data_IF_164640671114
#
_entry.id   IF_164640671114
#
_cell.length_a   1.000
_cell.length_b   1.000
_cell.length_c   1.000
_cell.angle_alpha   90.00
_cell.angle_beta   90.00
_cell.angle_gamma   90.00
#
_symmetry.space_group_name_H-M   'P 1'
#
loop_
_entity.id
_entity.type
_entity.pdbx_description
1 polymer ?
#
# COMPACT_ATOMS: atom_id res chain seq x y z
N UNK A 1 14.54 -6.24 -19.59
CA UNK A 1 15.80 -5.96 -20.37
C UNK A 1 16.54 -4.64 -20.32
N UNK A 2 17.34 -4.27 -19.52
CA UNK A 2 17.94 -3.49 -20.05
C UNK A 2 18.67 -2.67 -21.62
N UNK A 3 18.75 -1.26 -21.72
CA UNK A 3 19.48 -0.92 -22.81
C UNK A 3 20.33 -1.81 -23.29
N UNK A 4 21.39 -2.24 -22.63
CA UNK A 4 22.49 -2.85 -22.71
C UNK A 4 22.69 -4.09 -23.01
N UNK A 5 21.68 -5.17 -22.50
CA UNK A 5 21.39 -6.69 -22.97
C UNK A 5 21.09 -6.39 -23.85
N UNK A 6 20.07 -5.62 -24.58
CA UNK A 6 19.49 -5.66 -26.07
C UNK A 6 20.36 -5.50 -27.10
N UNK A 7 21.19 -4.61 -26.70
CA UNK A 7 22.56 -4.05 -27.54
C UNK A 7 23.26 -5.55 -27.73
N UNK A 8 23.27 -6.16 -26.58
CA UNK A 8 24.73 -7.39 -26.64
C UNK A 8 23.42 -8.51 -27.69
N UNK A 9 22.40 -8.98 -27.25
CA UNK A 9 21.44 -9.77 -28.43
C UNK A 9 21.55 -9.47 -29.93
N UNK A 10 21.30 -8.18 -29.53
CA UNK A 10 21.32 -7.61 -31.13
C UNK A 10 22.97 -7.95 -31.81
N UNK A 11 24.00 -8.02 -31.15
CA UNK A 11 25.29 -8.00 -31.57
C UNK A 11 25.18 -9.71 -32.10
N UNK A 12 25.07 -10.21 -30.81
CA UNK A 12 25.22 -11.98 -30.74
C UNK A 12 24.16 -12.72 -31.94
N UNK A 13 23.38 -11.92 -32.17
CA UNK A 13 22.38 -12.41 -33.47
C UNK A 13 21.79 -11.74 -34.49
N UNK A 14 22.71 -11.22 -35.10
CA UNK A 14 23.00 -9.90 -36.13
C UNK A 14 21.75 -10.50 -36.97
N UNK A 15 21.24 -11.59 -37.21
CA UNK A 15 19.85 -11.95 -38.68
C UNK A 15 18.75 -11.80 -37.55
N UNK A 16 19.01 -11.86 -36.56
CA UNK A 16 16.98 -11.80 -35.40
C UNK A 16 16.93 -10.54 -35.10
N UNK A 17 15.86 -10.56 -35.35
CA UNK A 17 15.21 -8.86 -35.06
C UNK A 17 14.58 -9.06 -33.89
N UNK A 18 15.25 -8.34 -32.68
CA UNK A 18 14.98 -8.50 -31.37
C UNK A 18 13.50 -7.44 -31.65
N UNK A 19 12.27 -7.55 -30.75
CA UNK A 19 11.10 -6.10 -30.52
C UNK A 19 11.00 -6.66 -29.07
N UNK A 20 11.72 -5.57 -28.24
CA UNK A 20 11.63 -5.30 -26.81
C UNK A 20 9.82 -5.18 -26.50
N UNK A 21 9.31 -5.42 -26.29
CA UNK A 21 8.02 -5.14 -25.46
C UNK A 21 7.95 -4.87 -24.30
N UNK A 22 8.62 -3.51 -24.02
CA UNK A 22 8.67 -2.88 -22.67
C UNK A 22 7.55 -2.41 -22.21
N UNK A 23 6.43 -2.99 -22.15
CA UNK A 23 5.12 -2.50 -21.60
C UNK A 23 5.20 -1.96 -20.34
N UNK A 24 6.16 -2.52 -19.44
CA UNK A 24 5.74 -2.18 -17.74
C UNK A 24 6.62 -0.18 -17.46
N UNK A 25 7.72 -0.34 -18.50
CA UNK A 25 8.08 1.39 -18.31
C UNK A 25 7.41 2.05 -19.16
N UNK A 26 6.40 1.72 -20.27
CA UNK A 26 5.52 2.77 -21.31
C UNK A 26 4.10 2.68 -20.35
N UNK A 27 3.74 2.09 -19.79
CA UNK A 27 2.70 1.94 -19.51
C UNK A 27 2.92 2.73 -17.56
N UNK A 28 3.54 2.16 -17.03
CA UNK A 28 3.71 2.35 -15.49
C UNK A 28 4.59 3.82 -15.40
N UNK A 29 4.92 4.21 -16.97
CA UNK A 29 5.38 6.16 -17.05
C UNK A 29 6.57 6.34 -15.92
N UNK A 30 6.57 7.40 -15.42
CA UNK A 30 7.44 7.85 -14.20
C UNK A 30 6.72 7.70 -13.03
N UNK A 31 7.18 7.27 -12.22
CA UNK A 31 6.45 7.25 -10.54
C UNK A 31 5.87 7.87 -9.86
N UNK A 32 6.58 9.00 -10.04
CA UNK A 32 6.18 10.88 -10.07
C UNK A 32 5.52 11.60 -10.39
N UNK A 33 4.97 11.14 -11.43
CA UNK A 33 3.98 11.63 -12.38
C UNK A 33 2.45 11.42 -12.28
N UNK A 34 2.78 11.02 -10.92
CA UNK A 34 1.28 10.82 -10.32
C UNK A 34 1.49 10.65 -8.71
N UNK A 35 0.55 11.26 -7.89
CA UNK A 35 1.22 11.10 -6.71
C UNK A 35 -0.63 11.00 -6.25
N UNK A 36 -0.93 10.07 -5.07
CA UNK A 36 -2.08 9.62 -4.71
C UNK A 36 -2.14 10.06 -2.93
N UNK A 37 -3.53 10.51 -3.33
CA UNK A 37 -3.47 11.10 -1.63
C UNK A 37 -5.32 10.63 -1.24
N UNK A 38 -5.21 10.64 0.24
CA UNK A 38 -6.86 10.22 0.90
C UNK A 38 -6.97 11.51 2.11
N UNK A 39 -8.12 11.83 1.88
CA UNK A 39 -8.50 12.94 3.23
C UNK A 39 -8.77 12.01 4.70
N UNK A 40 -8.17 12.91 5.72
CA UNK A 40 -8.76 12.41 6.95
C UNK A 40 -10.13 12.98 7.20
N UNK A 41 -10.98 11.85 6.97
CA UNK A 41 -12.22 12.00 7.66
C UNK A 41 -12.79 12.03 9.09
N UNK A 42 -12.06 11.34 9.70
CA UNK A 42 -12.51 11.33 11.47
C UNK A 42 -10.93 10.91 11.90
N UNK A 43 -10.74 11.19 12.89
CA UNK A 43 -9.67 10.86 14.54
C UNK A 43 -9.96 10.65 15.73
N UNK A 44 -10.09 9.43 15.95
CA UNK A 44 -10.57 9.17 17.32
C UNK A 44 -9.17 8.91 18.33
N UNK A 45 -9.02 9.58 19.28
CA UNK A 45 -8.29 8.86 20.16
C UNK A 45 -8.36 7.58 21.02
N UNK A 46 -7.41 7.06 21.22
CA UNK A 46 -7.53 5.59 21.89
C UNK A 46 -6.39 5.79 22.97
N UNK A 47 -6.25 5.28 23.70
CA UNK A 47 -5.39 4.95 25.10
C UNK A 47 -4.92 3.14 24.94
N UNK A 48 -3.62 2.86 25.23
CA UNK A 48 -3.68 1.71 25.70
C UNK A 48 -4.55 0.47 26.19
N UNK A 49 -5.26 -0.81 25.65
CA UNK A 49 -6.23 -1.32 26.39
C UNK A 49 -7.47 -1.44 25.73
N UNK A 50 -7.51 -0.39 25.12
CA UNK A 50 -8.86 0.41 24.40
C UNK A 50 -9.42 -0.72 23.41
N UNK A 51 -10.78 -0.80 23.17
CA UNK A 51 -11.36 -1.66 22.22
C UNK A 51 -11.73 -1.21 20.67
N UNK A 52 -11.64 -1.55 19.58
CA UNK A 52 -12.14 -0.94 18.50
C UNK A 52 -12.81 -2.23 17.16
N UNK A 53 -13.28 -1.50 16.36
CA UNK A 53 -13.76 -2.27 15.71
C UNK A 53 -14.94 -3.83 15.83
N UNK A 54 -15.18 -3.79 14.85
CA UNK A 54 -16.01 -5.21 14.51
C UNK A 54 -15.47 -6.41 15.50
N UNK A 55 -14.19 -6.67 15.63
CA UNK A 55 -13.54 -7.57 16.68
C UNK A 55 -13.13 -7.51 17.75
N UNK A 56 -13.18 -6.29 18.13
CA UNK A 56 -13.19 -5.16 19.40
C UNK A 56 -11.59 -5.94 19.72
N UNK A 57 -10.81 -5.55 18.70
CA UNK A 57 -9.53 -5.85 19.04
C UNK A 57 -8.80 -4.69 20.15
N UNK A 58 -7.91 -5.05 21.22
CA UNK A 58 -7.22 -4.05 21.96
C UNK A 58 -6.40 -3.46 21.08
N UNK A 59 -5.96 -2.00 21.47
CA UNK A 59 -4.99 -1.24 21.12
C UNK A 59 -3.84 -1.77 21.61
N UNK A 60 -2.64 -1.48 21.14
CA UNK A 60 -1.55 -2.12 21.91
C UNK A 60 0.01 -0.88 22.68
N UNK A 61 -0.88 0.01 22.17
CA UNK A 61 -0.62 1.73 22.76
C UNK A 61 -1.15 2.81 22.52
N UNK A 62 -0.83 3.53 23.01
CA UNK A 62 -1.87 5.24 22.92
C UNK A 62 -1.47 5.76 21.57
N UNK A 63 -2.62 5.95 20.81
CA UNK A 63 -2.44 6.79 19.79
C UNK A 63 -3.77 7.75 18.92
N UNK A 64 -3.92 7.16 17.75
CA UNK A 64 -5.21 7.67 17.07
C UNK A 64 -5.78 6.47 16.53
N UNK A 65 -7.17 6.10 16.17
CA UNK A 65 -7.24 5.29 14.55
C UNK A 65 -7.96 6.54 13.99
N UNK A 66 -7.53 6.72 12.92
CA UNK A 66 -7.74 7.70 11.59
C UNK A 66 -8.50 6.78 10.42
N UNK A 67 -9.36 7.86 10.55
CA UNK A 67 -10.50 7.26 9.35
C UNK A 67 -9.82 8.21 7.97
N UNK A 68 -9.21 7.38 6.90
CA UNK A 68 -9.00 7.92 5.89
C UNK A 68 -10.18 7.59 4.35
N UNK A 69 -10.47 8.49 3.57
CA UNK A 69 -10.77 8.19 2.01
C UNK A 69 -9.59 7.67 1.42
N UNK A 70 -10.39 6.00 0.65
CA UNK A 70 -9.87 5.34 -0.13
C UNK A 70 -9.91 3.74 0.73
N UNK A 71 -10.46 3.39 0.21
CA UNK A 71 -10.84 1.72 0.04
C UNK A 71 -10.73 0.68 -0.89
N UNK A 72 -11.33 -0.67 -1.05
CA UNK A 72 -10.85 -1.36 -1.77
C UNK A 72 -11.38 -0.96 -3.01
N UNK A 73 -12.55 -0.05 -3.21
CA UNK A 73 -13.05 0.23 -4.46
C UNK A 73 -12.14 1.03 -5.23
N UNK A 74 -11.26 2.01 -3.75
CA UNK A 74 -10.05 2.74 -4.45
C UNK A 74 -8.51 2.10 -5.04
N UNK A 75 -8.81 0.79 -5.03
CA UNK A 75 -7.80 -0.08 -4.88
C UNK A 75 -6.84 -0.41 -3.90
N UNK A 76 -7.09 -0.52 -2.59
CA UNK A 76 -6.83 -0.09 -1.49
C UNK A 76 -6.95 -1.55 -0.85
N UNK A 77 -5.45 -2.16 -0.54
CA UNK A 77 -5.98 -3.61 0.20
C UNK A 77 -5.79 -4.74 -0.99
N UNK A 78 -5.81 -4.57 -2.41
CA UNK A 78 -5.88 -5.23 -3.37
C UNK A 78 -4.14 -5.44 -3.29
N UNK A 79 -3.95 -6.66 -2.66
CA UNK A 79 -2.23 -7.43 -3.06
C UNK A 79 -2.56 -8.56 -4.08
N UNK A 80 -1.79 -8.24 -5.01
CA UNK A 80 -1.48 -8.92 -6.13
C UNK A 80 -0.55 -10.40 -5.90
N UNK A 81 -1.06 -11.25 -6.53
CA UNK A 81 -0.80 -12.57 -6.05
C UNK A 81 0.54 -13.03 -6.18
N UNK A 82 1.32 -13.03 -4.70
CA UNK A 82 2.81 -13.29 -5.04
C UNK A 82 2.75 -14.77 -5.51
N UNK A 83 3.34 -14.73 -6.33
CA UNK A 83 3.63 -15.96 -7.12
C UNK A 83 4.98 -16.75 -5.99
N UNK A 84 5.03 -17.57 -5.04
CA UNK A 84 5.15 -17.79 -4.29
C UNK A 84 5.85 -19.07 -4.51
N UNK A 85 7.17 -19.67 -5.58
CA UNK A 85 7.74 -20.08 -6.42
C UNK A 85 9.00 -20.84 -5.24
N UNK A 86 9.54 -21.69 -4.24
CA UNK A 86 10.69 -22.44 -3.54
C UNK A 86 10.41 -22.55 -2.06
N UNK A 87 11.10 -23.11 -1.73
CA UNK A 87 10.96 -23.74 -0.37
C UNK A 87 11.06 -22.90 0.87
N UNK A 88 11.93 -21.32 0.45
CA UNK A 88 11.83 -20.33 1.32
C UNK A 88 10.63 -19.33 1.78
N UNK A 89 9.59 -19.41 0.70
CA UNK A 89 8.73 -19.04 0.97
C UNK A 89 8.12 -19.85 1.89
N UNK A 90 8.16 -21.29 1.93
CA UNK A 90 7.24 -22.13 2.71
C UNK A 90 7.41 -21.71 4.33
N UNK A 91 9.06 -21.72 4.53
CA UNK A 91 9.19 -21.52 5.46
C UNK A 91 8.83 -20.00 6.41
N UNK A 92 8.41 -19.04 5.36
CA UNK A 92 8.08 -17.87 5.53
C UNK A 92 6.54 -18.03 6.32
N UNK A 93 6.07 -18.85 5.51
CA UNK A 93 4.49 -19.29 5.55
C UNK A 93 4.26 -19.66 6.99
N UNK A 94 5.14 -20.61 7.61
CA UNK A 94 4.70 -21.26 8.94
C UNK A 94 5.06 -19.87 10.34
N UNK A 95 6.01 -19.26 10.13
CA UNK A 95 6.21 -17.75 10.99
C UNK A 95 5.01 -17.32 10.43
N UNK A 96 4.78 -16.96 9.38
CA UNK A 96 3.03 -16.25 9.28
C UNK A 96 1.79 -16.52 9.63
N UNK A 97 1.94 -18.28 9.76
CA UNK A 97 0.83 -18.91 10.71
C UNK A 97 0.97 -18.65 11.87
N UNK A 98 2.09 -18.81 12.99
CA UNK A 98 2.36 -18.46 13.82
C UNK A 98 2.14 -17.18 14.58
N UNK A 99 2.21 -16.07 13.54
CA UNK A 99 2.20 -14.60 13.69
C UNK A 99 0.61 -14.11 13.21
N UNK A 100 -0.38 -14.88 12.47
CA UNK A 100 -1.61 -14.58 12.28
C UNK A 100 -2.58 -14.51 13.16
N UNK A 101 -2.15 -14.87 14.60
CA UNK A 101 -2.89 -13.78 15.48
C UNK A 101 -3.10 -12.20 15.80
N UNK A 102 -2.53 -11.90 14.92
CA UNK A 102 -1.80 -10.12 14.75
C UNK A 102 -2.10 -9.79 13.35
N UNK A 103 -3.71 -8.96 13.47
CA UNK A 103 -3.99 -8.68 12.19
C UNK A 103 -3.55 -7.24 11.66
N UNK A 104 -1.67 -7.38 11.44
CA UNK A 104 -1.25 -6.09 11.57
C UNK A 104 -0.81 -6.06 9.79
N UNK A 105 -1.68 -5.61 9.08
CA UNK A 105 -1.38 -5.56 7.45
C UNK A 105 -1.04 -4.00 7.34
N UNK A 106 0.08 -3.66 7.09
CA UNK A 106 0.64 -2.80 6.72
C UNK A 106 -0.50 -2.04 5.30
N UNK A 107 -1.06 -0.84 5.47
CA UNK A 107 -1.69 0.01 4.58
C UNK A 107 -1.14 0.66 3.42
N UNK A 108 -1.51 1.22 2.23
CA UNK A 108 -0.68 1.92 1.43
C UNK A 108 -0.43 3.44 1.57
N UNK A 109 -1.22 4.37 3.07
CA UNK A 109 -0.49 5.07 3.93
C UNK A 109 0.47 5.59 4.56
N UNK A 110 0.69 6.78 4.30
CA UNK A 110 1.96 7.19 4.58
C UNK A 110 1.65 8.62 5.48
N UNK A 111 2.28 8.64 6.46
CA UNK A 111 1.95 9.75 7.49
C UNK A 111 3.45 10.16 8.17
N UNK A 112 3.43 11.20 8.31
CA UNK A 112 4.69 11.76 9.02
C UNK A 112 6.45 10.99 8.52
N UNK A 113 5.96 10.49 7.28
CA UNK A 113 7.28 9.58 6.56
C UNK A 113 7.21 8.15 6.58
N UNK A 114 6.46 8.16 7.57
CA UNK A 114 5.93 6.68 7.66
C UNK A 114 4.67 5.41 7.03
N UNK A 115 4.24 4.35 6.66
CA UNK A 115 3.75 3.46 6.26
C UNK A 115 2.90 3.46 7.56
N UNK A 116 1.79 3.58 7.48
CA UNK A 116 0.94 3.36 8.54
C UNK A 116 0.23 1.52 8.52
N UNK A 117 -0.52 1.14 9.93
CA UNK A 117 -0.62 -0.34 9.64
C UNK A 117 -2.23 -0.06 9.77
N UNK A 118 -3.17 -0.76 8.75
CA UNK A 118 -4.17 -1.24 9.46
C UNK A 118 -4.67 -1.60 10.75
N UNK A 119 -5.68 -0.59 11.65
CA UNK A 119 -6.54 -0.65 12.19
C UNK A 119 -7.38 -2.06 11.98
N UNK A 120 -8.07 -2.01 11.01
CA UNK A 120 -8.77 -2.93 10.69
C UNK A 120 -8.73 -3.22 8.90
N UNK A 121 -9.28 -4.97 8.43
CA UNK A 121 -9.33 -4.52 6.90
C UNK A 121 -9.82 -3.54 6.21
N UNK A 122 -9.34 -2.89 5.22
CA UNK A 122 -10.16 -1.64 4.48
C UNK A 122 -11.51 -2.10 3.89
N UNK A 123 -12.24 -1.12 4.02
CA UNK A 123 -14.17 -1.11 3.44
C UNK A 123 -13.71 -0.67 2.07
N UNK A 124 -15.09 -0.82 1.68
CA UNK A 124 -15.29 -0.32 0.40
C UNK A 124 -14.59 0.84 0.31
N UNK A 125 -15.07 2.00 0.97
CA UNK A 125 -14.83 3.49 0.29
C UNK A 125 -14.03 3.68 1.93
N UNK A 126 -13.17 3.56 3.06
CA UNK A 126 -12.77 3.86 3.70
C UNK A 126 -11.37 2.71 4.49
N UNK A 127 -10.46 3.52 4.32
CA UNK A 127 -9.50 2.36 5.19
C UNK A 127 -9.55 3.03 6.62
N UNK A 128 -8.98 2.67 8.01
CA UNK A 128 -8.87 2.76 9.13
C UNK A 128 -8.01 2.92 10.03
N UNK A 129 -6.67 3.65 9.92
CA UNK A 129 -5.41 3.05 10.19
C UNK A 129 -4.95 3.56 12.40
N UNK A 130 -4.36 2.76 12.52
CA UNK A 130 -3.69 3.04 13.96
C UNK A 130 -2.02 4.49 13.28
N UNK A 131 -1.87 5.15 13.96
CA UNK A 131 -1.24 6.17 14.41
C UNK A 131 -1.06 6.23 15.95
N UNK A 132 0.28 6.21 16.39
CA UNK A 132 1.53 5.78 17.63
C UNK A 132 1.22 7.36 17.71
N UNK A 133 0.87 7.62 19.72
CA UNK A 133 0.93 8.97 19.77
C UNK A 133 2.26 9.64 19.36
N UNK A 134 3.69 9.08 19.36
CA UNK A 134 4.91 9.33 19.34
C UNK A 134 4.52 10.07 17.69
N UNK A 135 4.38 10.00 16.85
CA UNK A 135 4.20 11.00 15.66
C UNK A 135 3.15 12.16 16.17
N UNK A 136 3.02 12.98 14.92
CA UNK A 136 2.06 13.95 14.55
C UNK A 136 0.80 13.78 14.89
N UNK A 137 0.01 14.10 15.45
CA UNK A 137 -1.48 14.08 15.31
C UNK A 137 -1.87 14.25 14.11
N UNK A 138 -2.82 13.46 13.34
CA UNK A 138 -3.66 13.92 11.98
C UNK A 138 -4.99 14.59 12.33
N UNK A 139 -5.07 15.70 11.83
CA UNK A 139 -6.27 16.52 11.65
C UNK A 139 -7.19 16.10 10.65
N UNK A 140 -8.73 16.36 11.03
CA UNK A 140 -9.52 15.98 9.98
C UNK A 140 -9.56 17.21 8.66
N UNK A 141 -9.49 16.37 7.73
CA UNK A 141 -9.07 17.83 6.57
C UNK A 141 -7.84 17.58 6.08
N UNK A 142 -6.97 16.86 6.73
CA UNK A 142 -5.56 16.80 6.54
C UNK A 142 -5.27 15.56 5.36
N UNK A 143 -4.21 14.97 4.68
CA UNK A 143 -4.30 14.60 3.58
C UNK A 143 -3.19 13.54 4.21
N UNK A 144 -2.98 12.25 4.06
CA UNK A 144 -2.38 11.37 3.56
C UNK A 144 -1.65 10.87 2.48
N UNK A 145 -0.94 10.62 2.08
CA UNK A 145 -0.07 10.36 0.55
C UNK A 145 -0.25 8.65 0.37
N UNK A 146 -0.51 8.27 -0.48
CA UNK A 146 -0.97 6.64 -0.47
C UNK A 146 0.01 6.22 -1.87
N UNK A 147 0.73 5.08 -1.23
CA UNK A 147 1.11 4.21 -2.83
C UNK A 147 0.17 3.41 -3.02
N UNK A 148 -0.22 3.77 -4.11
CA UNK A 148 -1.52 2.90 -4.91
C UNK A 148 -1.13 2.45 -6.42
N UNK A 149 -1.47 1.53 -7.22
CA UNK A 149 -1.01 0.91 -8.10
C UNK A 149 -2.55 1.62 -9.24
N UNK A 150 -1.42 2.84 -9.95
CA UNK A 150 -2.66 3.65 -10.73
C UNK A 150 -3.53 2.54 -12.11
N UNK A 151 -2.89 1.50 -12.39
CA UNK A 151 -3.72 0.16 -13.15
C UNK A 151 -5.09 -0.02 -12.69
N UNK A 152 -5.06 0.15 -11.53
CA UNK A 152 -6.08 -0.85 -10.38
C UNK A 152 -6.99 0.61 -9.54
N UNK A 153 -6.20 1.50 -9.78
CA UNK A 153 -6.78 2.79 -8.43
C UNK A 153 -7.79 3.99 -9.22
N UNK A 154 -9.06 3.49 -8.33
CA UNK A 154 -10.18 4.91 -8.58
C UNK A 154 -10.29 6.07 -7.90
N UNK A 155 -10.18 7.17 -8.71
CA UNK A 155 -9.90 9.09 -8.14
C UNK A 155 -10.86 9.08 -7.95
N UNK A 156 -11.99 9.93 -6.81
CA UNK A 156 -12.59 10.52 -6.46
C UNK A 156 -12.16 12.01 -7.33
N UNK A 157 -11.47 12.35 -7.47
CA UNK A 157 -10.89 13.70 -7.77
C UNK A 157 -9.72 13.85 -8.73
N UNK A 158 -9.48 14.35 -9.52
CA UNK A 158 -7.83 14.19 -10.18
C UNK A 158 -7.85 15.52 -10.48
N UNK A 159 -6.30 16.48 -10.03
CA UNK A 159 -5.99 17.65 -9.75
C UNK A 159 -4.51 17.72 -10.74
N UNK A 160 -4.37 19.03 -11.57
CA UNK A 160 -3.23 18.99 -12.49
C UNK A 160 -2.72 19.89 -11.50
N UNK A 161 -1.10 19.62 -11.50
CA UNK A 161 0.08 20.55 -10.69
C UNK A 161 0.78 21.58 -12.07
#
# INVERSE_FOLDING_TARGET
LKADELARLQQQFPQTRFRARIGTRLWLGDHEATEYRGAVLDVTRVSKGDRFGYRQQKTASDGWLVVVAGGTSHGVGLEAPKALHGVMPRAKGVARAGLATVNRNLSPFVWAGKQRWFAEPPHMQVSILFVPSDATEPRVGDELVAHLRHTTTQFDRIVER
#
